data_IF_132221206316
#
_entry.id   IF_132221206316
#
_cell.length_a   1.000
_cell.length_b   1.000
_cell.length_c   1.000
_cell.angle_alpha   90.00
_cell.angle_beta   90.00
_cell.angle_gamma   90.00
#
_symmetry.space_group_name_H-M   'P 1'
#
loop_
_entity.id
_entity.type
_entity.pdbx_description
1 polymer ?
#
# COMPACT_ATOMS: atom_id res chain seq x y z
N UNK A 1 10.13 7.26 -3.11
CA UNK A 1 11.04 6.52 -2.68
C UNK A 1 10.59 5.65 -1.73
N UNK A 2 11.69 4.33 -1.99
CA UNK A 2 11.40 3.32 -0.81
C UNK A 2 11.46 3.53 0.55
N UNK A 3 12.49 4.41 1.17
CA UNK A 3 13.24 4.83 1.99
C UNK A 3 11.49 5.54 2.75
N UNK A 4 10.84 6.30 2.19
CA UNK A 4 9.56 6.82 2.50
C UNK A 4 8.71 5.65 3.55
N UNK A 5 8.28 5.78 4.95
CA UNK A 5 7.56 4.39 5.18
C UNK A 5 6.48 5.32 6.36
N UNK A 6 5.30 4.23 6.55
CA UNK A 6 4.69 5.05 7.79
C UNK A 6 4.18 3.67 8.83
N UNK A 7 4.92 4.44 9.81
CA UNK A 7 4.71 3.89 11.23
C UNK A 7 2.83 3.89 11.68
N UNK A 8 2.44 3.22 12.70
CA UNK A 8 1.03 3.29 12.61
C UNK A 8 0.37 3.51 11.93
N UNK A 9 0.37 2.95 10.67
CA UNK A 9 -0.76 2.92 9.69
C UNK A 9 -2.17 2.16 9.82
N UNK A 10 -2.61 2.76 10.23
CA UNK A 10 -4.27 2.81 10.99
C UNK A 10 -4.82 1.46 9.85
N UNK A 11 -4.76 1.23 8.59
CA UNK A 11 -5.13 0.40 7.71
C UNK A 11 -4.72 -0.86 8.64
N UNK A 12 -3.55 -1.67 8.72
CA UNK A 12 -2.75 -2.20 9.17
C UNK A 12 -3.48 -2.33 10.64
N UNK A 13 -3.53 -1.53 11.55
CA UNK A 13 -3.79 -1.66 12.86
C UNK A 13 -5.08 -1.93 12.91
N UNK A 14 -5.79 -1.70 12.35
CA UNK A 14 -7.31 -2.29 12.09
C UNK A 14 -7.16 -3.55 12.05
N UNK A 15 -6.47 -4.05 10.62
CA UNK A 15 -6.49 -5.50 10.60
C UNK A 15 -5.72 -6.45 11.62
N UNK A 16 -5.18 -5.01 12.83
CA UNK A 16 -4.54 -6.63 13.42
C UNK A 16 -3.23 -6.93 12.56
N UNK A 17 -2.92 -6.58 11.44
CA UNK A 17 -1.53 -6.92 10.88
C UNK A 17 -0.12 -5.98 11.31
N UNK A 18 1.00 -6.79 11.24
CA UNK A 18 2.06 -6.38 11.70
C UNK A 18 2.55 -5.35 10.73
N UNK A 19 2.65 -4.42 11.20
CA UNK A 19 3.45 -3.08 10.24
C UNK A 19 5.59 -3.10 10.97
N UNK A 20 6.27 -4.02 10.23
CA UNK A 20 7.44 -3.74 10.30
C UNK A 20 7.91 -1.95 10.99
N UNK A 21 7.52 -1.36 9.83
CA UNK A 21 8.27 -0.10 10.56
C UNK A 21 7.81 0.53 12.03
N UNK A 22 6.35 -0.09 12.87
CA UNK A 22 6.37 0.18 14.05
C UNK A 22 7.34 -0.70 15.17
N UNK A 23 8.11 -1.08 14.77
CA UNK A 23 9.34 -1.39 14.99
C UNK A 23 10.24 -0.33 16.03
N UNK A 24 10.24 0.63 15.20
CA UNK A 24 11.02 2.35 15.33
C UNK A 24 10.56 2.68 16.10
N UNK A 25 9.37 2.88 16.87
CA UNK A 25 8.78 3.21 17.62
C UNK A 25 8.58 4.76 17.69
N UNK A 26 8.29 5.03 16.58
CA UNK A 26 7.60 6.02 15.96
C UNK A 26 6.13 5.91 15.25
N UNK A 27 5.88 7.33 15.05
CA UNK A 27 4.06 7.47 14.50
C UNK A 27 4.03 8.04 13.19
N UNK A 28 3.18 8.24 12.07
CA UNK A 28 2.90 8.62 11.21
C UNK A 28 4.56 8.25 10.05
N UNK A 29 4.54 9.24 8.78
CA UNK A 29 5.59 9.44 8.19
C UNK A 29 6.82 9.10 8.53
N UNK A 30 7.91 8.33 8.41
CA UNK A 30 9.33 8.48 8.52
C UNK A 30 9.86 8.07 7.54
N UNK A 31 11.22 8.44 7.37
CA UNK A 31 11.83 8.10 6.51
C UNK A 31 13.36 6.67 7.56
N UNK A 32 13.72 5.74 6.75
CA UNK A 32 14.55 4.53 7.06
C UNK A 32 15.32 4.37 6.09
N UNK A 33 16.66 3.81 6.61
CA UNK A 33 17.78 3.45 4.81
C UNK A 33 17.08 2.04 4.50
N UNK A 34 17.76 1.79 3.20
CA UNK A 34 17.92 0.78 2.91
C UNK A 34 18.08 -0.63 3.63
N UNK A 35 19.48 -0.68 4.36
CA UNK A 35 19.86 -1.35 5.08
C UNK A 35 18.52 -1.58 6.01
N UNK A 36 18.05 -0.81 6.86
CA UNK A 36 16.81 -1.36 7.63
C UNK A 36 15.68 -1.94 7.08
N UNK A 37 15.47 -1.63 5.92
CA UNK A 37 14.13 -2.63 4.55
C UNK A 37 14.70 -3.96 4.65
N UNK A 38 16.19 -4.38 5.06
CA UNK A 38 16.70 -5.29 4.35
C UNK A 38 16.50 -6.18 5.84
N UNK A 39 16.90 -5.26 6.82
CA UNK A 39 16.64 -5.72 7.83
C UNK A 39 15.02 -6.43 8.21
N UNK A 40 14.02 -6.07 7.90
CA UNK A 40 13.04 -6.23 8.13
C UNK A 40 12.45 -7.29 7.57
N UNK A 41 12.96 -7.14 5.85
CA UNK A 41 12.64 -7.96 4.64
C UNK A 41 10.97 -8.63 4.64
N UNK A 42 10.13 -7.34 4.49
CA UNK A 42 9.11 -7.77 4.67
C UNK A 42 8.20 -8.40 3.70
N UNK A 43 7.36 -9.72 4.00
CA UNK A 43 6.62 -10.29 3.29
C UNK A 43 5.64 -9.44 2.06
N UNK A 44 5.00 -8.48 2.24
CA UNK A 44 4.44 -7.52 1.58
C UNK A 44 4.65 -5.94 1.56
N UNK A 45 4.92 -5.44 0.79
CA UNK A 45 4.86 -3.70 0.21
C UNK A 45 3.70 -3.66 -0.55
N UNK A 46 3.13 -2.42 0.51
CA UNK A 46 1.99 -1.43 -0.37
C UNK A 46 2.62 -0.18 -0.53
N UNK A 47 3.03 0.50 -1.81
CA UNK A 47 3.27 1.34 -2.29
C UNK A 47 2.35 2.63 -2.59
N UNK A 48 2.82 3.55 -2.23
CA UNK A 48 1.73 4.91 -2.66
C UNK A 48 2.14 5.06 -4.18
N UNK A 49 0.65 4.74 -4.82
CA UNK A 49 0.75 4.71 -6.36
C UNK A 49 1.06 6.12 -7.18
N UNK A 50 1.08 7.57 -6.13
CA UNK A 50 1.57 8.73 -6.43
C UNK A 50 2.99 8.43 -6.83
N UNK A 51 3.87 8.02 -6.14
CA UNK A 51 5.06 7.95 -5.51
C UNK A 51 6.31 6.86 -6.93
N UNK A 52 5.24 6.35 -7.79
CA UNK A 52 5.97 5.21 -8.86
C UNK A 52 7.47 5.78 -9.80
N UNK A 53 7.13 6.69 -10.27
CA UNK A 53 8.54 7.24 -11.00
C UNK A 53 9.38 7.35 -10.20
N UNK A 54 9.49 7.42 -8.75
CA UNK A 54 10.42 7.75 -7.78
C UNK A 54 10.81 6.21 -7.04
N UNK A 55 9.92 5.25 -7.17
CA UNK A 55 10.37 3.78 -6.99
C UNK A 55 10.88 3.06 -8.29
N UNK A 56 10.67 3.43 -8.94
CA UNK A 56 11.52 2.98 -10.26
C UNK A 56 12.97 3.22 -10.59
N UNK A 57 13.20 4.73 -10.25
CA UNK A 57 14.19 5.24 -10.05
C UNK A 57 15.18 4.11 -9.18
N UNK A 58 14.79 4.49 -7.79
CA UNK A 58 15.09 4.05 -6.86
C UNK A 58 15.08 2.19 -6.75
N UNK A 59 14.57 1.61 -7.38
CA UNK A 59 15.14 -0.06 -8.14
C UNK A 59 16.13 0.24 -9.21
N UNK A 60 15.87 0.94 -10.26
CA UNK A 60 17.04 0.98 -11.01
C UNK A 60 18.30 1.21 -10.58
N UNK A 61 18.28 2.21 -10.16
CA UNK A 61 19.53 2.43 -8.67
C UNK A 61 20.55 1.34 -7.56
N UNK A 62 19.07 0.23 -7.63
CA UNK A 62 19.70 -0.71 -6.61
C UNK A 62 18.62 -2.04 -6.53
N UNK A 63 18.56 -2.24 -8.10
CA UNK A 63 18.25 -3.58 -8.25
C UNK A 63 18.59 -4.36 -8.02
N UNK A 64 19.86 -5.11 -7.76
CA UNK A 64 20.35 -6.59 -6.75
C UNK A 64 19.98 -6.34 -5.30
N UNK A 65 19.81 -5.23 -4.58
CA UNK A 65 19.41 -4.95 -3.48
C UNK A 65 17.99 -5.83 -3.02
N UNK A 66 17.06 -4.80 -3.56
CA UNK A 66 15.31 -4.87 -3.93
C UNK A 66 14.89 -6.29 -4.33
N UNK A 67 15.73 -6.73 -5.26
CA UNK A 67 15.51 -8.47 -6.02
C UNK A 67 15.80 -9.68 -5.30
N UNK A 68 16.64 -9.13 -4.13
CA UNK A 68 16.82 -9.88 -3.01
C UNK A 68 15.86 -10.12 -1.75
N UNK A 69 15.00 -9.14 -1.95
CA UNK A 69 13.79 -9.33 -0.61
C UNK A 69 12.72 -9.43 -1.21
N UNK A 70 12.30 -10.31 -0.19
CA UNK A 70 11.54 -11.29 0.21
C UNK A 70 10.18 -11.15 -0.91
N UNK A 71 9.52 -9.79 -1.03
CA UNK A 71 8.36 -9.48 -0.81
C UNK A 71 8.71 -9.04 -2.57
N UNK A 72 10.06 -8.98 -3.09
CA UNK A 72 10.17 -8.70 -4.93
C UNK A 72 10.84 -9.71 -5.36
N UNK A 73 11.07 -11.18 -4.60
CA UNK A 73 10.93 -12.47 -4.97
C UNK A 73 9.47 -13.42 -5.32
N UNK A 74 9.01 -13.20 -4.20
CA UNK A 74 7.15 -13.55 -4.36
C UNK A 74 6.28 -13.02 -5.00
N UNK A 75 6.76 -11.48 -5.50
CA UNK A 75 5.71 -10.67 -6.47
C UNK A 75 4.34 -10.47 -5.61
N UNK A 76 5.20 -10.19 -4.18
CA UNK A 76 4.14 -9.51 -3.18
C UNK A 76 4.16 -7.53 -3.21
N UNK A 77 3.97 -7.13 -4.38
CA UNK A 77 4.49 -5.80 -4.55
C UNK A 77 3.19 -4.97 -4.87
N UNK A 78 2.53 -3.99 -4.10
CA UNK A 78 0.88 -3.77 -4.40
C UNK A 78 0.94 -1.77 -4.79
N UNK A 79 0.01 -1.40 -5.06
CA UNK A 79 0.24 -0.23 -5.19
C UNK A 79 -1.64 -0.06 -4.71
N UNK A 80 -1.56 1.22 -3.77
CA UNK A 80 -2.97 1.94 -3.32
C UNK A 80 -2.60 3.06 -3.23
N UNK A 81 -3.89 4.33 -3.51
CA UNK A 81 -3.63 5.61 -3.05
C UNK A 81 -3.28 5.89 -1.60
N UNK A 82 -2.99 7.08 -1.49
CA UNK A 82 -2.18 7.31 0.14
C UNK A 82 -3.54 8.44 0.40
N UNK A 83 -3.85 7.43 1.22
CA UNK A 83 -5.11 8.66 1.94
C UNK A 83 -5.32 9.60 3.04
N UNK A 84 -3.73 9.60 3.77
CA UNK A 84 -3.22 10.89 3.99
C UNK A 84 -2.50 12.15 3.91
N UNK A 85 -2.94 12.45 2.41
CA UNK A 85 -2.57 13.61 1.32
C UNK A 85 -3.49 14.73 1.79
N UNK A 86 -3.01 15.57 2.31
CA UNK A 86 -3.97 17.04 1.97
C UNK A 86 -4.79 16.64 3.54
N UNK A 87 -4.69 16.05 4.03
CA UNK A 87 -5.77 15.92 5.18
C UNK A 87 -5.54 14.44 5.27
N UNK A 88 -6.91 14.34 5.90
CA UNK A 88 -7.46 12.46 6.24
C UNK A 88 -8.70 11.86 5.10
N UNK A 89 -8.40 11.33 4.26
CA UNK A 89 -9.86 10.43 3.26
C UNK A 89 -9.87 9.90 3.76
N UNK A 90 -11.18 9.45 4.70
CA UNK A 90 -11.45 8.52 5.20
C UNK A 90 -12.46 7.58 4.11
N UNK A 91 -12.66 7.75 3.01
CA UNK A 91 -13.26 6.86 1.93
C UNK A 91 -11.70 6.40 1.51
N UNK A 92 -10.61 6.92 1.21
CA UNK A 92 -9.69 6.14 0.71
C UNK A 92 -9.10 4.85 1.50
N UNK A 93 -9.12 5.77 2.97
CA UNK A 93 -8.42 4.90 4.07
C UNK A 93 -9.08 3.70 4.36
N UNK A 94 -10.59 3.60 4.37
CA UNK A 94 -11.41 2.27 4.32
C UNK A 94 -11.37 1.83 3.07
N UNK A 95 -10.99 1.89 2.08
CA UNK A 95 -10.77 0.99 0.55
C UNK A 95 -9.27 0.64 1.06
N UNK A 96 -8.13 1.26 1.36
CA UNK A 96 -6.98 0.83 1.64
C UNK A 96 -7.09 -0.18 2.92
N UNK A 97 -7.79 -0.29 4.09
CA UNK A 97 -8.04 -1.37 4.71
C UNK A 97 -8.89 -2.70 4.26
N UNK A 98 -9.45 -2.64 3.52
CA UNK A 98 -10.23 -3.74 2.23
C UNK A 98 -9.28 -4.15 1.46
N UNK A 99 -8.48 -3.56 1.10
CA UNK A 99 -7.22 -3.88 -0.28
C UNK A 99 -6.05 -4.83 0.30
N UNK A 100 -5.87 -4.35 1.41
CA UNK A 100 -4.68 -4.77 1.95
C UNK A 100 -5.62 -6.50 3.04
N UNK A 101 -6.12 -5.98 3.67
CA UNK A 101 -7.20 -6.93 4.19
C UNK A 101 -7.40 -8.42 3.37
N UNK A 102 -7.88 -8.18 2.10
CA UNK A 102 -8.04 -9.08 0.78
C UNK A 102 -6.92 -9.65 0.53
N UNK A 103 -5.50 -8.87 0.23
CA UNK A 103 -3.99 -9.52 0.07
C UNK A 103 -3.83 -10.22 1.57
N UNK A 104 -3.56 -10.09 2.32
CA UNK A 104 -2.87 -10.74 3.28
C UNK A 104 -3.52 -11.54 4.25
N UNK A 105 -4.75 -12.06 4.26
CA UNK A 105 -6.21 -12.44 4.70
C UNK A 105 -7.01 -13.32 3.66
N UNK A 106 -6.89 -13.51 2.63
CA UNK A 106 -7.68 -13.97 1.46
C UNK A 106 -8.83 -14.46 1.48
N UNK A 107 -8.86 -15.64 2.69
CA UNK A 107 -9.97 -16.68 2.81
C UNK A 107 -11.06 -15.06 4.00
N UNK A 108 -10.62 -14.55 4.05
CA UNK A 108 -11.36 -13.48 5.36
C UNK A 108 -12.38 -12.92 4.64
N UNK A 109 -11.61 -12.44 3.47
CA UNK A 109 -12.37 -11.37 2.03
C UNK A 109 -12.52 -12.36 1.01
N UNK A 110 -12.66 -13.51 1.15
CA UNK A 110 -12.99 -14.99 -0.05
C UNK A 110 -14.92 -14.34 -0.71
N UNK A 111 -15.67 -13.73 0.32
CA UNK A 111 -17.22 -13.06 -0.58
C UNK A 111 -17.34 -11.62 -0.50
N UNK A 112 -16.13 -11.14 -0.55
CA UNK A 112 -15.82 -9.30 -0.71
C UNK A 112 -15.78 -9.21 -2.49
N UNK A 113 -16.29 -8.69 -3.29
CA UNK A 113 -16.10 -7.95 -4.58
C UNK A 113 -15.13 -6.23 -4.38
N UNK A 114 -14.28 -6.83 -4.35
CA UNK A 114 -14.09 -5.62 -4.32
C UNK A 114 -13.79 -3.99 -5.22
N UNK A 115 -13.86 -4.57 -6.17
CA UNK A 115 -14.33 -3.21 -7.20
C UNK A 115 -16.25 -2.58 -6.96
N UNK A 116 -17.06 -3.77 -6.35
CA UNK A 116 -18.07 -2.68 -6.02
C UNK A 116 -18.39 -2.26 -4.47
N UNK A 117 -16.92 -3.04 -3.74
CA UNK A 117 -16.80 -2.54 -2.43
C UNK A 117 -16.31 -1.06 -2.12
N UNK A 118 -15.54 -0.92 -2.99
CA UNK A 118 -14.86 0.49 -3.35
C UNK A 118 -15.80 1.47 -3.93
N UNK A 119 -16.46 1.19 -5.09
CA UNK A 119 -17.98 2.05 -5.40
C UNK A 119 -18.41 2.20 -4.54
N UNK A 120 -19.16 1.33 -3.75
CA UNK A 120 -19.91 1.37 -2.75
C UNK A 120 -19.22 2.35 -1.80
N UNK A 121 -18.16 2.04 -1.78
CA UNK A 121 -17.85 3.16 0.03
C UNK A 121 -18.07 4.71 -0.46
N UNK A 122 -17.42 5.01 -1.69
CA UNK A 122 -17.05 6.25 -2.22
C UNK A 122 -18.79 7.08 -2.35
N UNK A 123 -19.40 5.85 -3.18
CA UNK A 123 -20.51 6.62 -3.18
C UNK A 123 -21.24 6.89 -2.15
N UNK A 124 -21.32 6.50 -0.82
CA UNK A 124 -21.99 6.73 0.02
C UNK A 124 -21.06 7.43 0.81
N UNK A 125 -19.78 7.74 0.82
CA UNK A 125 -19.61 9.12 1.61
C UNK A 125 -19.21 10.18 0.94
N UNK A 126 -18.98 10.01 -0.23
CA UNK A 126 -18.75 11.26 -0.97
C UNK A 126 -19.70 11.78 -2.47
N UNK A 127 -21.02 10.85 -2.13
CA UNK A 127 -21.75 10.95 -3.34
C UNK A 127 -21.74 10.80 -4.75
N UNK A 128 -20.10 10.27 -4.71
CA UNK A 128 -20.14 10.28 -6.48
C UNK A 128 -18.99 8.92 -6.08
N UNK A 129 -19.36 7.90 -7.28
CA UNK A 129 -18.25 6.76 -7.70
C UNK A 129 -17.14 7.73 -8.10
N UNK A 130 -16.08 7.78 -7.28
CA UNK A 130 -14.79 8.53 -7.80
C UNK A 130 -14.15 7.04 -7.71
N UNK A 131 -14.05 5.79 -6.88
CA UNK A 131 -13.39 4.81 -7.35
C UNK A 131 -13.47 4.65 -9.16
N UNK A 132 -14.25 4.50 -10.05
CA UNK A 132 -14.56 4.73 -11.21
C UNK A 132 -13.53 6.21 -11.80
N UNK A 133 -13.55 7.12 -11.20
CA UNK A 133 -12.51 8.31 -11.75
C UNK A 133 -10.91 7.68 -12.10
N UNK A 134 -10.85 7.52 -10.51
CA UNK A 134 -9.08 6.65 -10.33
C UNK A 134 -8.92 5.37 -11.28
N UNK A 135 -10.04 4.51 -11.50
CA UNK A 135 -9.53 3.64 -12.55
C UNK A 135 -8.50 3.82 -13.64
N UNK A 136 -9.90 4.67 -14.13
CA UNK A 136 -9.75 5.43 -15.75
C UNK A 136 -8.57 6.30 -15.91
N UNK A 137 -7.86 6.94 -14.75
CA UNK A 137 -6.71 8.12 -14.59
C UNK A 137 -5.71 6.58 -14.50
N UNK A 138 -5.74 4.76 -14.22
CA UNK A 138 -4.95 4.30 -14.27
C UNK A 138 -4.23 4.48 -12.60
N UNK A 139 -5.12 5.05 -11.47
CA UNK A 139 -4.96 4.97 -10.32
C UNK A 139 -5.24 4.37 -9.11
N UNK A 140 -4.64 3.28 -8.68
CA UNK A 140 -5.84 2.32 -8.14
C UNK A 140 -4.92 1.26 -6.91
N UNK A 141 -5.80 0.08 -6.65
CA UNK A 141 -5.14 -1.04 -6.14
C UNK A 141 -5.20 -1.69 -7.50
N UNK A 142 -3.55 -1.98 -7.48
CA UNK A 142 -3.29 -3.61 -7.95
C UNK A 142 -2.42 -3.78 -7.70
N UNK A 143 -1.41 -5.03 -8.33
CA UNK A 143 -0.14 -5.75 -8.46
C UNK A 143 0.67 -5.15 -9.14
N UNK A 144 2.12 -4.90 -8.60
CA UNK A 144 3.22 -4.27 -9.52
C UNK A 144 4.16 -5.03 -9.35
N UNK A 145 4.69 -5.07 -10.71
CA UNK A 145 5.75 -5.49 -11.47
C UNK A 145 7.28 -4.86 -11.35
N UNK A 146 8.16 -4.51 -10.68
CA UNK A 146 9.52 -3.87 -11.45
C UNK A 146 10.79 -4.70 -12.31
N UNK A 147 9.78 -5.79 -13.26
CA UNK A 147 10.53 -6.23 -14.49
C UNK A 147 11.16 -5.71 -15.50
#
# INVERSE_FOLDING_TARGET
SFTGTYANYAPLVELGAKNVADETGQKAAIDVDLEQIGNWDPDFMFLNAGNMDLMKADYANNKIFFDDLKAFKEGHLYTQPFFNFNGTNIDTGICDTYFIGATIYPEKFADVDLDVKYSEIYTTLLGVDFYQTMKNAGIGFTTLSFS
#
